data_IF_986140049578
#
_entry.id   IF_986140049578
#
_cell.length_a   1.000
_cell.length_b   1.000
_cell.length_c   1.000
_cell.angle_alpha   90.00
_cell.angle_beta   90.00
_cell.angle_gamma   90.00
#
_symmetry.space_group_name_H-M   'P 1'
#
loop_
_entity.id
_entity.type
_entity.pdbx_description
1 polymer ?
#
# COMPACT_ATOMS: atom_id res chain seq x y z
N UNK A 1 16.43 1.96 -7.40
CA UNK A 1 15.40 2.27 -6.97
C UNK A 1 14.48 3.47 -6.41
N UNK A 2 12.90 3.29 -6.63
CA UNK A 2 12.26 4.82 -6.93
C UNK A 2 12.35 5.69 -5.33
N UNK A 3 12.58 6.68 -5.40
CA UNK A 3 12.45 7.49 -4.22
C UNK A 3 11.02 6.96 -3.64
N UNK A 4 11.43 7.31 -2.23
CA UNK A 4 9.86 7.14 -1.37
C UNK A 4 9.32 8.46 -0.51
N UNK A 5 10.25 9.62 -1.23
CA UNK A 5 9.63 11.04 -1.18
C UNK A 5 8.28 11.13 -1.76
N UNK A 6 7.33 11.76 -0.73
CA UNK A 6 5.34 11.57 -0.76
C UNK A 6 5.20 11.94 -2.44
N UNK A 7 5.85 12.85 -2.66
CA UNK A 7 5.51 13.86 -4.10
C UNK A 7 5.71 12.64 -5.17
N UNK A 8 7.05 12.31 -5.22
CA UNK A 8 7.79 11.09 -5.92
C UNK A 8 6.36 9.49 -6.00
N UNK A 9 6.08 9.48 -4.84
CA UNK A 9 5.31 9.17 -4.66
C UNK A 9 3.46 8.60 -5.12
N UNK A 10 3.20 9.93 -5.15
CA UNK A 10 1.81 10.66 -6.16
C UNK A 10 2.07 10.33 -7.69
N UNK A 11 3.41 10.74 -8.35
CA UNK A 11 3.75 11.14 -9.57
C UNK A 11 3.64 9.29 -10.13
N UNK A 12 4.37 8.48 -9.33
CA UNK A 12 4.58 6.75 -9.46
C UNK A 12 2.63 7.00 -9.47
N UNK A 13 1.95 6.35 -8.42
CA UNK A 13 0.96 5.96 -8.91
C UNK A 13 -0.15 6.83 -9.44
N UNK A 14 -0.05 8.33 -10.05
CA UNK A 14 -0.69 8.35 -10.65
C UNK A 14 -0.13 8.21 -12.39
N UNK A 15 0.89 7.54 -12.66
CA UNK A 15 1.38 6.91 -13.90
C UNK A 15 0.96 5.55 -13.78
N UNK A 16 0.70 4.66 -12.97
CA UNK A 16 0.19 3.70 -12.79
C UNK A 16 -0.77 2.68 -13.82
N UNK A 17 -0.49 1.45 -14.53
CA UNK A 17 -1.16 1.42 -15.63
C UNK A 17 -3.16 0.99 -15.06
N UNK A 18 -3.39 0.75 -13.57
CA UNK A 18 -4.47 0.62 -13.22
C UNK A 18 -4.93 2.65 -12.52
N UNK A 19 -5.28 3.19 -12.96
CA UNK A 19 -5.90 4.28 -12.94
C UNK A 19 -6.62 4.48 -11.38
N UNK A 20 -7.59 3.50 -11.20
CA UNK A 20 -8.65 3.60 -10.52
C UNK A 20 -7.46 3.24 -8.77
N UNK A 21 -6.62 3.07 -8.73
CA UNK A 21 -5.19 2.72 -7.53
C UNK A 21 -5.02 3.75 -7.03
N UNK A 22 -4.35 5.04 -7.88
CA UNK A 22 -3.96 6.20 -7.50
C UNK A 22 -5.47 6.86 -7.11
N UNK A 23 -6.33 6.93 -7.68
CA UNK A 23 -7.63 7.60 -6.93
C UNK A 23 -7.74 7.30 -5.72
N UNK A 24 -7.86 5.86 -5.53
CA UNK A 24 -8.50 4.87 -3.73
C UNK A 24 -7.38 5.60 -2.92
N UNK A 25 -5.64 5.30 -3.14
CA UNK A 25 -4.90 5.87 -2.65
C UNK A 25 -4.81 7.62 -2.16
N UNK A 26 -4.93 8.09 -3.17
CA UNK A 26 -5.36 10.09 -2.82
C UNK A 26 -6.47 9.98 -1.83
N UNK A 27 -7.79 9.10 -2.24
CA UNK A 27 -8.75 9.25 -1.09
C UNK A 27 -8.60 8.76 0.53
N UNK A 28 -7.50 7.38 0.34
CA UNK A 28 -7.64 6.86 1.60
C UNK A 28 -6.90 8.19 2.81
N UNK A 29 -5.68 8.58 1.67
CA UNK A 29 -4.63 9.66 2.07
C UNK A 29 -5.24 11.00 2.48
N UNK A 30 -6.47 11.50 2.08
CA UNK A 30 -7.02 12.42 2.03
C UNK A 30 -7.47 12.32 3.77
N UNK A 31 -7.31 11.12 4.33
CA UNK A 31 -8.46 10.95 5.85
C UNK A 31 -7.21 10.21 6.46
N UNK A 32 -5.72 10.50 6.14
CA UNK A 32 -4.85 9.75 7.52
C UNK A 32 -3.96 11.37 7.79
N UNK A 33 -4.62 11.64 8.90
CA UNK A 33 -4.01 13.01 9.30
C UNK A 33 -3.55 12.23 10.52
N UNK A 34 -2.96 11.02 10.94
CA UNK A 34 -2.85 10.32 12.14
C UNK A 34 -1.05 9.72 11.99
N UNK A 35 -0.80 9.59 10.62
CA UNK A 35 0.44 9.48 9.79
C UNK A 35 1.52 10.27 10.27
N UNK A 36 2.79 9.46 10.57
CA UNK A 36 4.09 10.57 11.07
C UNK A 36 4.60 10.85 9.27
N UNK A 37 4.40 10.97 8.51
CA UNK A 37 4.77 11.59 7.40
C UNK A 37 5.12 13.12 7.11
N UNK A 38 6.05 13.68 7.10
CA UNK A 38 6.49 14.94 7.33
C UNK A 38 7.47 15.29 8.28
N UNK A 39 7.29 14.38 9.46
CA UNK A 39 8.73 14.43 10.55
C UNK A 39 10.14 14.77 9.87
N UNK A 40 10.65 15.52 9.92
CA UNK A 40 12.15 15.74 9.20
C UNK A 40 12.87 14.16 9.66
N UNK A 41 12.91 13.94 10.87
CA UNK A 41 14.21 12.62 10.57
C UNK A 41 13.21 11.29 10.29
N UNK A 42 12.31 11.16 10.67
CA UNK A 42 11.65 9.79 9.53
C UNK A 42 11.93 10.45 8.06
N UNK A 43 11.65 11.89 7.88
CA UNK A 43 11.79 11.96 5.88
C UNK A 43 13.58 11.35 5.87
N UNK A 44 13.75 11.57 6.50
CA UNK A 44 15.86 11.52 6.17
C UNK A 44 15.80 9.51 6.43
N UNK A 45 15.23 9.17 7.46
CA UNK A 45 15.25 7.64 7.57
C UNK A 45 14.45 7.44 6.52
N UNK A 46 13.57 7.73 5.91
CA UNK A 46 13.40 6.69 5.05
C UNK A 46 13.73 7.13 3.08
N UNK A 47 14.34 8.40 3.18
CA UNK A 47 15.53 8.49 2.40
C UNK A 47 16.69 7.48 2.19
N UNK A 48 17.36 7.40 3.70
CA UNK A 48 18.41 6.15 3.62
C UNK A 48 17.29 5.09 3.42
N UNK A 49 16.48 4.19 3.59
CA UNK A 49 15.89 3.07 3.39
C UNK A 49 15.53 3.20 2.20
N UNK A 50 15.05 4.24 1.20
CA UNK A 50 15.19 4.13 -0.08
C UNK A 50 16.50 3.96 -1.00
N UNK A 51 17.49 4.50 -0.20
CA UNK A 51 18.99 4.24 -1.01
C UNK A 51 19.28 2.96 -0.60
N UNK A 52 19.07 2.43 0.47
CA UNK A 52 19.47 0.85 0.63
C UNK A 52 18.83 0.14 0.17
N UNK A 53 17.69 0.18 -0.16
CA UNK A 53 17.20 -0.73 -0.70
C UNK A 53 17.28 -1.01 -2.27
N UNK A 54 18.32 0.16 -3.00
CA UNK A 54 18.83 0.16 -4.29
C UNK A 54 19.72 -0.99 -4.58
N UNK A 55 20.25 -1.09 -3.55
CA UNK A 55 21.67 -2.05 -3.36
C UNK A 55 21.58 -3.75 -2.76
N UNK A 56 20.11 -3.88 -2.23
CA UNK A 56 19.76 -4.90 -1.89
C UNK A 56 19.21 -6.39 -2.59
N UNK A 57 20.80 -6.92 -2.30
CA UNK A 57 20.77 -8.25 -3.13
C UNK A 57 19.75 -9.25 -2.54
N UNK A 58 19.91 -10.71 -2.81
CA UNK A 58 19.40 -11.46 -2.10
C UNK A 58 19.50 -12.19 -0.42
N UNK A 59 19.12 -10.87 0.32
CA UNK A 59 19.18 -11.43 1.54
C UNK A 59 17.75 -11.66 2.03
N UNK A 60 17.56 -12.65 3.02
CA UNK A 60 16.11 -13.23 3.80
C UNK A 60 15.73 -11.62 4.65
N UNK A 61 15.12 -10.82 3.93
CA UNK A 61 14.29 -9.87 5.41
C UNK A 61 14.18 -10.24 6.78
N UNK A 62 14.46 -10.84 7.64
CA UNK A 62 13.67 -11.07 9.05
C UNK A 62 13.30 -9.58 9.86
N UNK A 63 12.41 -9.13 9.38
CA UNK A 63 12.30 -7.27 9.39
C UNK A 63 10.83 -7.21 9.74
N UNK A 64 10.05 -8.34 8.82
CA UNK A 64 8.49 -8.34 8.91
C UNK A 64 8.11 -7.16 10.13
N UNK A 65 7.96 -7.78 11.18
CA UNK A 65 7.83 -6.75 12.56
C UNK A 65 8.03 -5.23 12.34
N UNK A 66 9.00 -4.88 12.14
CA UNK A 66 9.92 -3.82 11.80
C UNK A 66 8.89 -3.33 10.70
N UNK A 67 8.90 -3.72 9.25
CA UNK A 67 8.36 -3.22 7.85
C UNK A 67 6.82 -3.12 8.45
N UNK A 68 6.28 -3.91 9.77
CA UNK A 68 4.84 -3.57 9.92
C UNK A 68 4.19 -2.49 10.90
N UNK A 69 5.07 -2.33 11.55
CA UNK A 69 5.47 -1.07 12.62
C UNK A 69 5.68 0.04 11.72
N UNK A 70 6.51 0.07 10.45
CA UNK A 70 6.86 1.41 10.19
C UNK A 70 5.43 1.68 8.86
N UNK A 71 5.17 0.46 8.49
CA UNK A 71 4.59 0.43 7.23
C UNK A 71 2.75 1.21 7.83
N UNK A 72 3.07 0.88 8.93
CA UNK A 72 1.58 1.22 9.67
C UNK A 72 1.43 2.99 9.63
N UNK A 73 2.69 3.33 10.30
CA UNK A 73 2.42 5.06 10.34
C UNK A 73 2.69 5.73 9.23
N UNK A 74 3.05 5.15 7.63
CA UNK A 74 3.31 5.78 6.59
C UNK A 74 1.83 6.09 5.85
N UNK A 75 1.81 7.01 5.19
CA UNK A 75 0.66 7.52 4.16
C UNK A 75 0.53 6.20 2.83
N UNK A 76 -0.66 5.80 3.03
CA UNK A 76 -0.54 4.99 2.32
C UNK A 76 -0.31 4.21 0.96
N UNK A 77 0.76 5.35 0.09
CA UNK A 77 0.88 5.27 -1.29
C UNK A 77 2.15 4.88 -0.94
N UNK A 78 2.84 4.91 0.25
CA UNK A 78 4.31 5.18 0.64
C UNK A 78 4.38 3.73 0.88
N UNK A 79 3.12 3.22 2.00
CA UNK A 79 3.99 1.69 2.77
C UNK A 79 3.26 0.98 0.93
N UNK A 80 2.71 0.99 0.40
CA UNK A 80 2.28 0.35 -1.02
C UNK A 80 3.76 0.43 -1.54
N UNK A 81 4.54 1.74 -1.75
CA UNK A 81 5.16 1.83 -2.62
C UNK A 81 6.31 0.83 -2.00
N UNK A 82 6.69 0.73 -0.63
CA UNK A 82 7.57 0.12 -0.28
C UNK A 82 7.68 -1.44 -0.48
N UNK A 83 6.24 -1.36 0.03
CA UNK A 83 6.08 -3.25 -0.21
C UNK A 83 6.26 -3.70 -1.41
N UNK A 84 5.75 -2.59 -2.48
CA UNK A 84 6.03 -3.36 -4.04
C UNK A 84 7.69 -3.19 -4.05
N UNK A 85 8.00 -2.42 -3.79
CA UNK A 85 10.16 -2.10 -3.97
C UNK A 85 10.34 -3.58 -3.15
N UNK A 86 10.08 -3.72 -1.88
CA UNK A 86 10.37 -5.12 -1.20
C UNK A 86 10.51 -6.07 -2.26
N UNK A 87 9.01 -6.38 -2.77
CA UNK A 87 8.38 -7.14 -3.71
C UNK A 87 9.51 -7.75 -5.19
N UNK A 88 9.77 -6.67 -5.68
CA UNK A 88 11.01 -6.45 -6.35
C UNK A 88 11.65 -7.12 -6.07
N UNK A 89 12.81 -6.54 -5.00
CA UNK A 89 13.89 -6.90 -5.07
C UNK A 89 14.32 -8.70 -4.55
N UNK A 90 12.74 -8.73 -3.55
CA UNK A 90 12.44 -10.44 -3.54
C UNK A 90 11.34 -10.56 -3.48
N UNK A 91 10.97 -11.60 -4.53
CA UNK A 91 9.62 -11.85 -4.91
C UNK A 91 9.30 -12.95 -3.67
N UNK A 92 8.01 -11.92 -3.19
CA UNK A 92 7.27 -12.87 -2.20
C UNK A 92 7.36 -12.19 -0.99
N UNK A 93 8.33 -11.14 -1.04
CA UNK A 93 8.32 -10.40 0.58
C UNK A 93 7.45 -9.71 0.74
N UNK A 94 6.08 -9.24 0.12
CA UNK A 94 5.58 -8.28 0.43
C UNK A 94 3.75 -9.26 1.29
N UNK A 95 3.92 -10.87 0.74
CA UNK A 95 2.91 -11.23 1.03
C UNK A 95 3.73 -12.66 2.47
N UNK A 96 4.97 -12.16 2.43
CA UNK A 96 5.76 -12.74 4.03
C UNK A 96 5.06 -11.97 5.03
N UNK A 97 5.45 -10.31 4.64
CA UNK A 97 4.59 -9.32 5.82
C UNK A 97 3.85 -9.42 5.97
N UNK A 98 2.52 -9.65 5.30
CA UNK A 98 1.03 -9.92 5.42
C UNK A 98 0.89 -11.26 5.86
N UNK A 99 1.17 -12.39 5.79
CA UNK A 99 1.48 -13.53 6.48
C UNK A 99 1.74 -13.30 8.11
N UNK A 100 3.02 -12.76 7.66
CA UNK A 100 3.61 -12.58 9.19
C UNK A 100 2.49 -11.63 10.24
N UNK A 101 2.13 -10.52 9.61
CA UNK A 101 0.86 -9.54 10.16
C UNK A 101 -0.11 -10.80 10.87
N UNK A 102 -1.00 -11.39 10.51
CA UNK A 102 -1.75 -12.27 10.07
C UNK A 102 -1.13 -13.23 11.25
N UNK A 103 -0.18 -13.74 11.71
CA UNK A 103 0.15 -14.48 12.69
C UNK A 103 0.32 -13.71 14.22
N UNK A 104 0.85 -12.59 13.80
CA UNK A 104 1.09 -11.77 15.13
C UNK A 104 0.18 -10.55 15.90
N UNK A 105 -1.33 -10.40 15.14
CA UNK A 105 -2.22 -10.14 15.58
C UNK A 105 -2.86 -10.72 16.47
N UNK A 106 -3.08 -9.77 17.76
CA UNK A 106 -3.72 -10.53 18.69
C UNK A 106 -5.20 -9.85 19.02
N UNK A 107 -5.30 -8.41 18.49
CA UNK A 107 -6.68 -7.78 18.46
C UNK A 107 -6.79 -6.88 17.10
N UNK A 108 -8.08 -6.59 17.11
CA UNK A 108 -7.88 -5.54 15.90
C UNK A 108 -7.10 -4.00 15.98
N UNK A 109 -7.00 -3.64 17.06
CA UNK A 109 -6.54 -2.73 17.57
C UNK A 109 -4.82 -2.30 17.90
N UNK A 110 -4.43 -3.39 17.59
CA UNK A 110 -2.86 -3.36 17.73
C UNK A 110 -1.99 -3.20 16.22
N UNK A 111 -0.74 -2.76 16.53
CA UNK A 111 0.01 -2.69 15.03
C UNK A 111 -0.16 -3.58 13.54
N UNK A 112 -0.32 -4.80 14.05
CA UNK A 112 -0.19 -5.28 13.13
C UNK A 112 -1.78 -5.73 12.55
N UNK A 113 -3.12 -5.41 13.34
CA UNK A 113 -4.01 -5.44 12.74
C UNK A 113 -4.85 -3.79 12.23
N UNK A 114 -3.74 -3.03 12.47
CA UNK A 114 -4.22 -1.83 12.00
C UNK A 114 -3.42 -1.75 10.39
N UNK A 115 -2.59 -2.46 10.35
CA UNK A 115 -1.49 -2.62 9.03
C UNK A 115 -2.32 -3.89 7.88
N UNK A 116 -3.12 -4.31 8.56
CA UNK A 116 -4.13 -5.67 8.14
C UNK A 116 -5.01 -4.97 7.35
N UNK A 117 -5.84 -4.06 8.52
CA UNK A 117 -6.86 -3.61 8.39
C UNK A 117 -6.59 -2.32 7.29
N UNK A 118 -5.42 -1.68 7.15
CA UNK A 118 -5.99 -0.56 5.63
C UNK A 118 -5.46 -1.21 4.73
N UNK A 119 -4.88 -2.60 4.59
CA UNK A 119 -4.91 -3.31 2.84
C UNK A 119 -5.95 -4.05 2.73
N UNK A 120 -6.45 -4.69 3.55
CA UNK A 120 -8.31 -4.92 3.43
C UNK A 120 -9.00 -3.46 3.02
N UNK A 121 -8.92 -2.36 4.04
CA UNK A 121 -9.77 -1.06 3.45
C UNK A 121 -9.42 -0.65 1.81
N UNK A 122 -8.00 -0.68 1.56
CA UNK A 122 -7.33 -0.61 0.07
C UNK A 122 -8.09 -1.75 -0.68
N UNK A 123 -8.07 -2.50 -0.93
CA UNK A 123 -8.32 -3.55 -1.89
C UNK A 123 -9.92 -3.44 -1.78
N UNK A 124 -10.65 -3.63 -0.73
CA UNK A 124 -12.17 -3.31 -0.74
C UNK A 124 -12.41 -2.30 -1.71
N UNK A 125 -11.84 -0.76 -1.55
CA UNK A 125 -12.02 -0.07 -1.83
C UNK A 125 -11.60 0.39 -3.24
N UNK A 126 -10.70 0.11 -3.94
CA UNK A 126 -9.76 -0.66 -5.57
C UNK A 126 -11.51 -1.52 -6.17
N UNK A 127 -11.42 -2.79 -4.89
CA UNK A 127 -12.84 -3.66 -5.78
C UNK A 127 -13.97 -3.58 -6.17
N UNK A 128 -14.18 -2.68 -4.89
CA UNK A 128 -15.62 -2.29 -5.25
C UNK A 128 -15.87 -1.03 -5.83
N UNK A 129 -15.30 0.01 -6.59
CA UNK A 129 -15.01 1.07 -7.46
C UNK A 129 -15.30 0.18 -8.56
N UNK A 130 -14.68 -1.00 -8.64
CA UNK A 130 -14.63 -1.17 -10.16
C UNK A 130 -15.69 -2.46 -10.42
N UNK A 131 -16.23 -2.81 -9.37
CA UNK A 131 -17.23 -3.99 -9.70
C UNK A 131 -18.33 -3.62 -9.93
N UNK A 132 -18.43 -2.65 -8.53
CA UNK A 132 -19.50 -1.22 -8.87
C UNK A 132 -19.64 -0.08 -9.52
N UNK A 133 -18.77 -0.22 -10.96
CA UNK A 133 -18.49 0.85 -11.65
C UNK A 133 -19.76 1.30 -12.72
N UNK A 134 -20.24 2.30 -12.79
CA UNK A 134 -21.72 2.90 -13.88
C UNK A 134 -21.24 1.87 -14.64
N UNK A 135 -20.69 1.23 -15.99
CA UNK A 135 -20.12 1.01 -16.74
C UNK A 135 -20.42 -0.41 -16.36
N UNK A 136 -20.56 -1.34 -15.80
CA UNK A 136 -20.71 -2.29 -15.10
C UNK A 136 -22.47 -2.73 -15.18
N UNK A 137 -22.69 -1.75 -14.33
CA UNK A 137 -24.16 -1.71 -14.15
C UNK A 137 -24.85 -1.63 -15.86
N UNK A 138 -24.63 -0.85 -16.63
CA UNK A 138 -25.06 -0.41 -17.86
C UNK A 138 -25.20 -1.87 -18.44
N UNK A 139 -23.86 -2.38 -18.88
CA UNK A 139 -23.72 -3.98 -19.31
C UNK A 139 -24.59 -4.95 -18.84
N UNK A 140 -24.56 -4.87 -17.57
CA UNK A 140 -26.14 -5.44 -16.55
C UNK A 140 -27.79 -5.32 -17.42
N UNK A 141 -27.38 -3.93 -17.00
CA UNK A 141 -28.69 -3.65 -17.04
C UNK A 141 -29.40 -3.76 -18.96
N UNK A 142 -28.50 -3.31 -19.83
CA UNK A 142 -29.01 -3.81 -21.20
C UNK A 142 -29.18 -4.99 -21.41
N UNK A 143 -28.25 -5.94 -20.51
CA UNK A 143 -28.35 -7.66 -21.21
C UNK A 143 -29.88 -8.12 -20.50
N UNK A 144 -30.67 -7.72 -18.99
CA UNK A 144 -31.70 -8.07 -18.56
C UNK A 144 -33.07 -7.06 -19.20
N UNK A 145 -32.78 -5.89 -20.39
CA UNK A 145 -33.63 -5.70 -20.53
C UNK A 145 -33.96 -6.09 -22.33
N UNK A 146 -32.61 -6.43 -22.64
CA UNK A 146 -33.11 -7.05 -24.10
C UNK A 146 -33.48 -8.91 -24.16
N UNK A 147 -33.78 -9.40 -22.65
CA UNK A 147 -34.04 -10.82 -22.45
C UNK A 147 -35.50 -10.95 -22.39
#
# INVERSE_FOLDING_TARGET
MPSLDHRDIHEFWSQYQDPTIYRVISFMEGVEDWTLDGNPELESALKRLGDALEDIGNIDLQLEKDMIDVCTYLKTGRYLRLLMCLDMAYPGAAAKILMHAEEITKADTDLAGIFLRRNIVFERLRLISRVFAPDRFKIITKALEDG
#
